data_IF_079368636555
#
_entry.id   IF_079368636555
#
_cell.length_a   1.000
_cell.length_b   1.000
_cell.length_c   1.000
_cell.angle_alpha   90.00
_cell.angle_beta   90.00
_cell.angle_gamma   90.00
#
_symmetry.space_group_name_H-M   'P 1'
#
loop_
_entity.id
_entity.type
_entity.pdbx_description
1 polymer ?
#
# COMPACT_ATOMS: atom_id res chain seq x y z
N UNK A 1 17.83 -7.91 -6.45
CA UNK A 1 16.99 -8.29 -5.47
C UNK A 1 17.74 -8.64 -4.36
N UNK A 2 18.94 -9.73 -4.59
CA UNK A 2 19.77 -9.92 -3.94
C UNK A 2 20.79 -9.68 -2.57
N UNK A 3 21.03 -8.77 -2.75
CA UNK A 3 22.06 -7.62 -2.43
C UNK A 3 20.93 -7.40 -1.08
N UNK A 4 20.16 -6.41 -1.49
CA UNK A 4 18.87 -6.14 -0.34
C UNK A 4 18.14 -7.49 0.87
N UNK A 5 17.82 -8.43 0.18
CA UNK A 5 17.46 -9.71 1.00
C UNK A 5 18.90 -9.94 1.93
N UNK A 6 20.08 -9.59 1.69
CA UNK A 6 20.99 -10.74 2.27
C UNK A 6 21.50 -9.41 3.39
N UNK A 7 20.95 -8.33 3.02
CA UNK A 7 21.44 -7.11 4.23
C UNK A 7 20.59 -7.19 4.93
N UNK A 8 18.99 -7.56 4.38
CA UNK A 8 17.66 -7.66 5.75
C UNK A 8 17.83 -9.04 6.50
N UNK A 9 18.39 -10.42 5.49
CA UNK A 9 18.93 -11.44 6.62
C UNK A 9 19.60 -10.77 7.87
N UNK A 10 20.83 -9.95 7.52
CA UNK A 10 21.78 -9.89 8.11
C UNK A 10 21.26 -8.51 9.82
N UNK A 11 19.79 -8.50 9.62
CA UNK A 11 18.92 -7.23 10.22
C UNK A 11 19.16 -5.89 10.16
N UNK A 12 20.20 -5.43 8.70
CA UNK A 12 21.02 -3.91 8.47
C UNK A 12 19.34 -3.45 7.66
N UNK A 13 19.33 -2.15 7.96
CA UNK A 13 17.86 -1.24 7.70
C UNK A 13 18.67 -0.82 6.08
N UNK A 14 18.09 -0.95 5.26
CA UNK A 14 18.11 -0.19 3.67
C UNK A 14 18.10 1.34 3.92
N UNK A 15 18.96 1.75 3.40
CA UNK A 15 18.46 3.03 2.89
C UNK A 15 17.33 3.41 2.15
N UNK A 16 16.86 4.99 2.11
CA UNK A 16 15.75 5.50 1.54
C UNK A 16 16.07 5.03 0.05
N UNK A 17 17.99 4.76 -0.39
CA UNK A 17 17.85 4.68 -1.97
C UNK A 17 17.73 3.43 -1.99
N UNK A 18 18.25 2.77 -1.17
CA UNK A 18 18.37 1.26 -1.24
C UNK A 18 17.03 0.44 -1.51
N UNK A 19 16.10 1.02 -0.36
CA UNK A 19 15.24 0.95 -0.61
C UNK A 19 14.00 0.66 -1.42
N UNK A 20 13.74 2.24 -2.11
CA UNK A 20 13.78 3.03 -3.27
C UNK A 20 14.00 1.70 -4.54
N UNK A 21 14.84 1.40 -4.86
CA UNK A 21 15.76 0.32 -6.02
C UNK A 21 14.88 -0.95 -5.65
N UNK A 22 15.32 -1.47 -4.45
CA UNK A 22 14.20 -2.58 -4.51
C UNK A 22 13.17 -2.69 -4.63
N UNK A 23 12.24 -1.31 -4.23
CA UNK A 23 11.06 -1.61 -4.73
C UNK A 23 10.43 -1.12 -6.30
N UNK A 24 11.29 -0.68 -7.02
CA UNK A 24 11.47 -0.42 -8.37
C UNK A 24 11.68 -1.70 -9.10
N UNK A 25 12.72 -2.72 -8.59
CA UNK A 25 12.68 -3.92 -9.49
C UNK A 25 11.22 -4.58 -9.35
N UNK A 26 10.48 -4.41 -7.87
CA UNK A 26 9.27 -5.05 -7.39
C UNK A 26 8.25 -4.44 -8.67
N UNK A 27 8.22 -3.39 -8.19
CA UNK A 27 7.27 -2.86 -9.08
C UNK A 27 7.43 -2.85 -10.81
N UNK A 28 8.54 -3.18 -11.46
CA UNK A 28 8.75 -3.29 -12.44
C UNK A 28 8.58 -5.05 -12.84
N UNK A 29 8.37 -6.08 -12.43
CA UNK A 29 8.07 -7.30 -12.27
C UNK A 29 9.53 -7.70 -12.80
N UNK A 30 10.50 -6.85 -12.36
CA UNK A 30 12.12 -7.61 -12.31
C UNK A 30 12.55 -8.93 -10.93
N UNK A 31 11.74 -8.83 -10.43
CA UNK A 31 12.15 -9.70 -9.17
C UNK A 31 11.58 -11.18 -9.45
N UNK A 32 11.66 -12.22 -9.27
CA UNK A 32 11.21 -13.53 -9.12
C UNK A 32 10.39 -13.32 -7.86
N UNK A 33 9.18 -14.16 -7.98
CA UNK A 33 8.15 -14.70 -7.19
C UNK A 33 9.37 -15.05 -5.86
N UNK A 34 9.87 -15.70 -5.46
CA UNK A 34 10.53 -16.44 -4.33
C UNK A 34 11.78 -15.04 -3.90
N UNK A 35 12.07 -14.41 -4.26
CA UNK A 35 12.76 -13.03 -4.01
C UNK A 35 11.61 -12.05 -3.65
N UNK A 36 10.81 -11.99 -4.11
CA UNK A 36 9.61 -10.96 -3.45
C UNK A 36 8.89 -11.70 -2.50
N UNK A 37 8.50 -12.78 -1.95
CA UNK A 37 8.33 -13.17 -0.88
C UNK A 37 9.03 -13.35 0.66
N UNK A 38 10.76 -13.52 -0.18
CA UNK A 38 11.93 -13.11 0.68
C UNK A 38 11.87 -11.78 1.73
N UNK A 39 12.35 -11.22 0.53
CA UNK A 39 12.42 -9.62 0.99
C UNK A 39 11.21 -8.99 1.59
N UNK A 40 10.10 -9.36 1.71
CA UNK A 40 8.52 -9.12 2.15
C UNK A 40 8.65 -9.17 3.68
N UNK A 41 8.88 -10.77 3.41
CA UNK A 41 8.76 -11.75 4.76
C UNK A 41 10.23 -11.51 5.17
N UNK A 42 11.11 -10.71 5.08
CA UNK A 42 12.30 -10.93 5.76
C UNK A 42 12.26 -9.40 6.73
N UNK A 43 11.73 -8.48 5.60
CA UNK A 43 11.75 -6.62 6.06
C UNK A 43 10.42 -6.84 7.01
N UNK A 44 9.59 -7.46 7.06
CA UNK A 44 8.33 -7.57 8.45
C UNK A 44 9.06 -8.29 9.42
N UNK A 45 9.77 -9.46 8.90
CA UNK A 45 10.58 -10.02 10.27
C UNK A 45 11.66 -9.40 10.95
N UNK A 46 12.41 -8.52 10.48
CA UNK A 46 13.02 -7.73 11.14
C UNK A 46 12.65 -6.45 11.84
N UNK A 47 11.15 -6.08 10.95
CA UNK A 47 10.78 -4.42 11.51
C UNK A 47 11.38 -3.37 10.38
N UNK A 48 10.42 -3.06 10.09
CA UNK A 48 10.30 -1.53 8.36
C UNK A 48 11.07 -0.44 9.44
N UNK A 49 12.72 0.03 8.87
CA UNK A 49 12.83 1.12 9.43
C UNK A 49 12.25 2.62 8.64
N UNK A 50 11.77 3.78 9.15
CA UNK A 50 11.16 4.83 8.66
C UNK A 50 12.04 5.16 6.63
N UNK A 51 12.95 5.14 6.66
CA UNK A 51 13.68 4.85 5.33
C UNK A 51 13.03 3.74 4.41
N UNK A 52 13.24 2.87 4.88
CA UNK A 52 12.86 1.75 4.05
C UNK A 52 10.84 1.68 3.79
N UNK A 53 10.13 1.96 4.47
CA UNK A 53 9.15 2.74 4.67
C UNK A 53 9.06 3.86 3.06
N UNK A 54 9.79 5.03 3.56
CA UNK A 54 10.03 5.80 2.55
C UNK A 54 10.09 6.23 1.25
N UNK A 55 11.08 4.98 1.31
CA UNK A 55 11.75 4.48 0.02
C UNK A 55 10.55 3.99 -0.86
N UNK A 56 9.87 2.60 -0.42
CA UNK A 56 9.10 2.17 -0.68
C UNK A 56 7.78 2.92 -1.53
N UNK A 57 6.85 4.00 -0.41
CA UNK A 57 6.36 4.71 -0.54
C UNK A 57 6.49 5.61 -1.87
N UNK A 58 7.95 5.94 -1.77
CA UNK A 58 7.98 6.75 -2.79
C UNK A 58 7.77 6.73 -4.58
N UNK A 59 8.12 5.50 -4.26
CA UNK A 59 7.95 4.10 -5.54
C UNK A 59 6.80 4.24 -6.24
N UNK A 60 5.65 3.66 -5.24
CA UNK A 60 4.22 3.16 -5.34
C UNK A 60 4.10 4.79 -5.50
N UNK A 61 4.08 5.97 -4.78
CA UNK A 61 3.35 6.96 -5.47
C UNK A 61 3.75 7.78 -6.36
N UNK A 62 4.80 7.19 -6.94
CA UNK A 62 4.91 7.73 -8.81
C UNK A 62 4.68 6.57 -9.58
N UNK A 63 4.57 5.68 -9.36
CA UNK A 63 3.97 4.30 -10.53
C UNK A 63 2.51 4.47 -10.47
N UNK A 64 1.79 5.21 -9.25
CA UNK A 64 0.37 5.10 -9.18
C UNK A 64 -0.47 5.96 -10.42
N UNK A 65 -1.82 5.46 -10.59
CA UNK A 65 -2.43 6.27 -11.50
C UNK A 65 -3.04 7.62 -10.57
N UNK A 66 -2.43 9.28 -10.91
CA UNK A 66 -3.36 10.06 -10.10
C UNK A 66 -4.44 10.18 -11.07
N UNK A 67 -5.54 10.47 -9.67
CA UNK A 67 -6.75 11.12 -10.41
C UNK A 67 -7.05 12.58 -9.76
N UNK A 68 -7.00 13.49 -10.52
CA UNK A 68 -6.84 14.88 -10.39
C UNK A 68 -8.29 15.17 -10.62
N UNK A 69 -8.94 15.28 -8.85
CA UNK A 69 -10.72 15.72 -8.76
C UNK A 69 -9.90 16.85 -7.32
N UNK A 70 -10.46 18.24 -7.96
CA UNK A 70 -10.41 19.23 -6.98
C UNK A 70 -11.39 19.24 -6.23
N UNK A 71 -10.80 19.53 -4.68
CA UNK A 71 -12.27 19.96 -3.30
C UNK A 71 -12.95 18.20 -2.87
N UNK A 72 -11.92 17.51 -3.25
CA UNK A 72 -12.47 15.93 -2.57
C UNK A 72 -12.09 15.26 -1.61
N UNK A 73 -12.96 14.31 -0.48
CA UNK A 73 -12.67 14.05 0.52
C UNK A 73 -12.17 12.87 0.50
N UNK A 74 -11.18 11.99 0.88
CA UNK A 74 -10.78 10.35 0.47
C UNK A 74 -11.15 10.25 2.00
N UNK A 75 -12.05 9.13 2.08
CA UNK A 75 -12.74 7.98 3.22
C UNK A 75 -12.10 6.93 3.36
N UNK A 76 -11.08 6.54 2.62
CA UNK A 76 -10.02 5.17 2.81
C UNK A 76 -9.30 4.88 4.36
N UNK A 77 -9.38 4.11 4.92
CA UNK A 77 -8.99 3.70 5.49
C UNK A 77 -7.85 2.60 5.05
N UNK A 78 -6.89 2.36 6.13
CA UNK A 78 -6.18 1.12 5.69
C UNK A 78 -6.68 -0.68 5.88
N UNK A 79 -7.51 -0.65 6.30
CA UNK A 79 -7.99 -2.04 6.29
C UNK A 79 -6.86 -2.61 7.13
N UNK A 80 -8.00 -4.20 7.11
CA UNK A 80 -7.10 -5.31 7.67
C UNK A 80 -6.98 -5.55 9.10
N UNK A 81 -7.65 -5.18 9.77
CA UNK A 81 -8.03 -5.00 11.09
C UNK A 81 -8.69 -6.82 11.73
N UNK A 82 -8.90 -7.37 10.37
CA UNK A 82 -9.78 -8.72 10.96
C UNK A 82 -10.89 -8.75 11.86
N UNK A 83 -11.53 -7.35 11.88
CA UNK A 83 -12.74 -7.19 12.75
C UNK A 83 -14.10 -7.69 11.99
N UNK A 84 -13.55 -7.95 10.71
CA UNK A 84 -15.47 -8.36 9.84
C UNK A 84 -16.19 -7.30 9.91
N UNK A 85 -16.03 -5.87 10.30
CA UNK A 85 -17.24 -5.04 10.35
C UNK A 85 -17.73 -4.33 9.32
N UNK A 86 -18.92 -3.92 9.15
CA UNK A 86 -19.25 -3.16 8.08
C UNK A 86 -18.25 -1.71 7.61
N UNK A 87 -18.50 -1.91 6.17
CA UNK A 87 -17.26 -1.15 5.30
C UNK A 87 -17.79 0.29 5.81
N UNK A 88 -17.31 0.71 7.10
CA UNK A 88 -17.53 2.51 7.55
C UNK A 88 -17.20 3.29 6.30
N UNK A 89 -15.89 2.76 5.61
CA UNK A 89 -15.04 4.45 4.78
C UNK A 89 -16.32 3.74 3.36
N UNK A 90 -16.92 3.06 3.00
CA UNK A 90 -17.58 3.12 2.37
C UNK A 90 -19.05 3.54 2.58
N UNK A 91 -19.71 3.41 3.69
CA UNK A 91 -21.01 3.89 3.74
C UNK A 91 -20.68 5.65 4.13
N UNK A 92 -19.59 6.15 5.05
CA UNK A 92 -19.30 7.56 5.06
C UNK A 92 -18.98 7.95 3.82
N UNK A 93 -18.72 7.32 2.52
CA UNK A 93 -18.53 7.53 0.88
C UNK A 93 -19.85 8.06 0.65
N UNK A 94 -20.60 7.28 0.90
CA UNK A 94 -22.11 7.77 0.77
C UNK A 94 -23.09 8.55 1.08
N UNK A 95 -22.54 8.57 2.56
CA UNK A 95 -23.17 9.88 3.29
C UNK A 95 -22.97 11.27 3.02
N UNK A 96 -21.38 11.40 2.48
CA UNK A 96 -21.11 12.40 2.82
C UNK A 96 -21.34 13.16 1.27
N UNK A 97 -21.64 11.73 -0.27
CA UNK A 97 -22.02 12.12 -1.69
C UNK A 97 -23.37 12.41 -1.22
N UNK A 98 -24.02 12.27 -0.23
CA UNK A 98 -25.68 12.61 -0.33
C UNK A 98 -25.83 14.18 0.47
N UNK A 99 -24.99 14.22 1.01
CA UNK A 99 -24.89 15.62 1.58
C UNK A 99 -24.03 16.78 -0.10
N UNK A 100 -23.78 16.16 -0.74
CA UNK A 100 -23.43 17.21 -1.91
C UNK A 100 -21.97 17.40 -1.54
N UNK A 101 -21.00 16.66 -0.88
CA UNK A 101 -19.57 16.80 -1.02
C UNK A 101 -18.98 15.68 -1.90
N UNK A 102 -18.04 16.06 -2.88
CA UNK A 102 -17.44 15.64 -3.70
C UNK A 102 -16.58 14.55 -2.61
N UNK A 103 -16.42 13.32 -3.27
CA UNK A 103 -15.82 12.24 -2.53
C UNK A 103 -15.00 11.13 -3.58
N UNK A 104 -13.66 11.03 -3.75
CA UNK A 104 -12.63 10.58 -4.24
C UNK A 104 -12.39 9.25 -3.23
N UNK A 105 -12.93 8.06 -3.48
CA UNK A 105 -12.04 6.95 -2.72
C UNK A 105 -11.39 5.92 -3.48
N UNK A 106 -10.41 5.83 -2.97
CA UNK A 106 -9.65 4.50 -3.11
C UNK A 106 -10.27 2.98 -2.99
N UNK A 107 -10.72 2.20 -4.02
CA UNK A 107 -11.36 1.25 -3.77
C UNK A 107 -10.64 0.06 -4.15
N UNK A 108 -10.32 -0.89 -3.20
CA UNK A 108 -9.65 -2.50 -3.09
C UNK A 108 -10.52 -3.66 -2.81
N UNK A 109 -10.43 -4.43 -3.54
CA UNK A 109 -10.81 -5.65 -2.99
C UNK A 109 -10.73 -6.09 -1.55
N UNK A 110 -11.61 -5.84 -0.56
CA UNK A 110 -11.46 -6.60 1.07
C UNK A 110 -10.51 -7.66 1.23
N UNK A 111 -9.74 -7.68 1.98
CA UNK A 111 -8.76 -9.11 1.93
C UNK A 111 -9.98 -9.54 3.88
N UNK A 112 -10.41 -8.76 4.13
CA UNK A 112 -10.92 -9.17 5.26
C UNK A 112 -12.87 -8.77 5.38
N UNK A 113 -13.29 -8.08 4.51
CA UNK A 113 -14.67 -7.90 4.54
C UNK A 113 -15.61 -8.51 2.85
N UNK A 114 -16.55 -9.47 3.45
CA UNK A 114 -17.38 -9.39 2.30
C UNK A 114 -18.61 -8.61 1.71
N UNK A 115 -18.15 -7.34 1.93
CA UNK A 115 -19.10 -6.20 0.91
C UNK A 115 -17.76 -5.49 0.26
N UNK A 116 -17.65 -5.80 -1.39
CA UNK A 116 -16.22 -4.99 -1.80
C UNK A 116 -17.32 -4.12 -2.85
N UNK A 117 -17.74 -2.88 -2.71
CA UNK A 117 -17.98 -2.15 -3.16
C UNK A 117 -16.72 -1.75 -4.64
N UNK A 118 -16.75 -2.21 -5.39
CA UNK A 118 -15.73 -2.30 -6.48
C UNK A 118 -16.27 -1.25 -7.61
N UNK A 119 -17.71 -0.79 -7.94
CA UNK A 119 -18.86 -0.22 -8.79
C UNK A 119 -19.21 1.03 -8.20
N UNK A 120 -18.60 1.93 -8.02
CA UNK A 120 -19.58 3.20 -8.04
C UNK A 120 -18.53 4.55 -9.30
#
# INVERSE_FOLDING_TARGET
MKEFIEKIKNKENLSFEESKAAFELLMEGKAEDQEIFDFLTLLSAKGEASDEIAGGVFVLRNKSKRVNVENCVDTCGTGGDGMNTLNISTASALLLASMGIKVAKHGNKAVSSKLSLIHI
#
